data_IF_002779205956
#
_entry.id   IF_002779205956
#
_cell.length_a   1.000
_cell.length_b   1.000
_cell.length_c   1.000
_cell.angle_alpha   90.00
_cell.angle_beta   90.00
_cell.angle_gamma   90.00
#
_symmetry.space_group_name_H-M   'P 1'
#
loop_
_entity.id
_entity.type
_entity.pdbx_description
1 polymer ?
#
# COMPACT_ATOMS: atom_id res chain seq x y z
N UNK A 1 -9.15 -38.75 20.14
CA UNK A 1 -9.55 -38.70 18.96
C UNK A 1 -8.91 -36.97 18.11
N UNK A 2 -7.89 -37.28 16.88
CA UNK A 2 -7.17 -36.31 16.11
C UNK A 2 -7.87 -36.41 14.82
N UNK A 3 -8.60 -35.61 14.21
CA UNK A 3 -8.32 -35.28 12.90
C UNK A 3 -7.78 -34.67 11.91
N UNK A 4 -6.74 -35.31 11.09
CA UNK A 4 -6.21 -34.66 10.04
C UNK A 4 -6.47 -34.39 8.93
N UNK A 5 -7.04 -33.12 8.65
CA UNK A 5 -7.54 -33.00 7.25
C UNK A 5 -6.37 -32.33 6.10
N UNK A 6 -5.96 -33.88 5.43
CA UNK A 6 -5.33 -33.41 4.92
C UNK A 6 -6.37 -32.73 3.00
N UNK A 7 -5.60 -31.44 2.51
CA UNK A 7 -6.20 -30.96 1.62
C UNK A 7 -5.54 -31.31 0.08
N UNK A 8 -5.88 -32.50 -0.64
CA UNK A 8 -4.95 -32.51 -2.03
C UNK A 8 -4.84 -30.85 -2.43
N UNK A 9 -3.44 -30.74 -3.14
CA UNK A 9 -3.50 -29.73 -3.92
C UNK A 9 -3.50 -30.87 -5.86
N UNK A 10 -4.59 -30.25 -6.49
CA UNK A 10 -4.55 -31.00 -7.83
C UNK A 10 -5.07 -30.03 -8.71
N UNK A 11 -3.80 -29.40 -9.04
CA UNK A 11 -4.32 -28.23 -10.51
C UNK A 11 -2.98 -28.72 -11.37
N UNK A 12 -2.77 -29.88 -11.82
CA UNK A 12 -2.17 -30.45 -12.95
C UNK A 12 -2.93 -31.63 -13.68
N UNK A 13 -3.80 -31.46 -14.57
CA UNK A 13 -4.61 -32.03 -15.36
C UNK A 13 -4.24 -32.37 -16.94
N UNK A 14 -2.83 -33.29 -17.56
CA UNK A 14 -2.55 -32.79 -18.70
C UNK A 14 -3.81 -33.06 -19.68
N UNK A 15 -4.26 -32.20 -20.82
CA UNK A 15 -4.92 -32.59 -21.51
C UNK A 15 -4.83 -32.70 -23.18
N UNK A 16 -5.12 -33.44 -23.70
CA UNK A 16 -4.89 -34.09 -25.06
C UNK A 16 -5.32 -33.17 -25.97
N UNK A 17 -4.51 -33.32 -26.89
CA UNK A 17 -4.57 -32.52 -28.54
C UNK A 17 -5.41 -32.80 -29.25
N UNK A 18 -6.72 -32.55 -29.54
CA UNK A 18 -7.86 -33.06 -30.05
C UNK A 18 -9.16 -32.94 -30.17
N UNK A 19 -9.58 -31.78 -29.39
CA UNK A 19 -11.09 -31.01 -29.62
C UNK A 19 -11.21 -29.73 -29.80
N UNK A 20 -11.98 -29.51 -31.36
CA UNK A 20 -12.41 -27.79 -30.89
C UNK A 20 -12.97 -27.67 -29.55
N UNK A 21 -12.88 -26.47 -28.69
CA UNK A 21 -13.84 -25.77 -27.99
C UNK A 21 -13.82 -24.20 -27.89
N UNK A 22 -15.08 -24.10 -27.97
CA UNK A 22 -15.49 -22.10 -28.18
C UNK A 22 -14.79 -21.62 -27.42
N UNK A 23 -15.42 -20.40 -27.66
CA UNK A 23 -14.68 -19.20 -27.19
C UNK A 23 -14.57 -18.92 -25.49
N UNK A 24 -13.31 -18.45 -25.23
CA UNK A 24 -12.70 -18.13 -23.93
C UNK A 24 -12.66 -16.27 -23.68
N UNK A 25 -12.93 -15.68 -23.02
CA UNK A 25 -12.96 -14.06 -23.29
C UNK A 25 -11.69 -13.26 -22.83
N UNK A 26 -11.20 -12.67 -23.89
CA UNK A 26 -9.66 -12.17 -23.75
C UNK A 26 -8.84 -11.72 -22.47
N UNK A 27 -8.37 -12.65 -22.00
CA UNK A 27 -6.36 -12.13 -21.14
C UNK A 27 -6.49 -11.32 -22.56
N UNK A 28 -5.64 -10.30 -20.96
CA UNK A 28 -5.18 -8.97 -22.02
C UNK A 28 -4.21 -9.43 -22.63
N UNK A 29 -3.58 -9.57 -23.68
CA UNK A 29 -1.95 -9.76 -24.65
C UNK A 29 -2.24 -8.16 -25.31
N UNK A 30 -1.42 -7.69 -24.54
CA UNK A 30 -0.75 -6.35 -25.34
C UNK A 30 0.63 -7.02 -26.41
N UNK A 31 0.07 -6.65 -28.03
CA UNK A 31 1.46 -6.98 -28.33
C UNK A 31 2.31 -6.31 -28.55
N UNK A 32 3.48 -5.96 -28.45
CA UNK A 32 5.01 -5.60 -28.71
C UNK A 32 4.93 -5.30 -30.00
N UNK A 33 5.63 -4.00 -30.60
CA UNK A 33 5.35 -3.44 -31.62
C UNK A 33 6.82 -3.85 -32.16
N UNK A 34 7.10 -4.36 -33.26
CA UNK A 34 8.61 -4.95 -34.10
C UNK A 34 8.94 -3.68 -34.22
N UNK A 35 10.49 -3.40 -34.71
CA UNK A 35 11.13 -2.22 -34.72
C UNK A 35 11.13 -2.14 -36.21
N UNK A 36 10.18 -0.58 -36.59
CA UNK A 36 10.86 -0.29 -37.71
C UNK A 36 11.87 0.65 -37.66
N UNK A 37 12.64 0.19 -38.97
CA UNK A 37 13.61 0.98 -39.83
C UNK A 37 13.19 2.99 -39.91
N UNK A 38 14.44 3.51 -39.55
CA UNK A 38 15.19 4.38 -40.53
C UNK A 38 14.95 5.80 -39.66
N UNK A 39 15.47 6.39 -38.67
CA UNK A 39 15.31 8.09 -38.86
C UNK A 39 17.10 8.40 -38.08
N UNK A 40 17.18 9.31 -38.41
CA UNK A 40 18.76 9.89 -38.28
C UNK A 40 18.48 10.87 -37.10
N UNK A 41 18.79 10.57 -35.70
CA UNK A 41 18.62 11.36 -34.52
C UNK A 41 20.06 12.34 -34.82
N UNK A 42 20.38 13.70 -34.63
CA UNK A 42 20.97 14.55 -34.33
C UNK A 42 21.22 14.39 -32.69
N UNK A 43 22.37 13.97 -32.64
CA UNK A 43 22.85 14.59 -30.78
C UNK A 43 22.47 15.92 -31.05
N UNK A 44 21.81 15.53 -29.52
CA UNK A 44 22.15 17.54 -29.33
C UNK A 44 22.82 17.27 -27.64
N UNK A 45 23.92 18.10 -27.35
CA UNK A 45 25.03 17.88 -26.39
C UNK A 45 24.22 17.74 -25.13
N UNK A 46 23.97 17.18 -23.92
CA UNK A 46 23.53 17.31 -22.64
C UNK A 46 24.32 17.74 -21.86
N UNK A 47 23.79 18.73 -21.03
CA UNK A 47 24.43 20.39 -20.32
C UNK A 47 24.76 19.10 -19.03
N UNK A 48 25.97 18.83 -18.55
CA UNK A 48 25.99 18.20 -17.01
C UNK A 48 25.21 18.25 -15.93
N UNK A 49 24.57 17.07 -15.18
CA UNK A 49 23.58 17.54 -14.36
C UNK A 49 24.48 17.21 -13.23
N UNK A 50 24.71 18.14 -12.34
CA UNK A 50 25.21 18.38 -11.28
C UNK A 50 24.64 16.82 -10.02
N UNK A 51 25.48 16.16 -9.49
CA UNK A 51 25.49 15.18 -9.00
C UNK A 51 24.94 16.03 -7.62
N UNK A 52 24.18 16.53 -7.14
CA UNK A 52 23.79 16.64 -5.46
C UNK A 52 23.47 15.42 -4.56
N UNK A 53 24.92 15.19 -3.96
CA UNK A 53 24.80 14.48 -3.15
C UNK A 53 24.23 14.85 -1.99
N UNK A 54 22.75 13.75 -1.44
CA UNK A 54 22.02 14.35 -0.39
C UNK A 54 22.59 13.58 0.46
N UNK A 55 24.05 13.80 1.33
CA UNK A 55 24.53 13.78 2.46
C UNK A 55 23.92 14.36 4.15
N UNK A 56 22.37 14.34 3.93
CA UNK A 56 22.15 15.05 4.66
C UNK A 56 21.19 13.29 5.68
N UNK A 57 22.62 14.05 6.53
CA UNK A 57 22.12 13.29 8.06
C UNK A 57 20.99 13.14 8.60
N UNK A 58 20.52 11.76 9.12
CA UNK A 58 19.68 11.03 9.86
C UNK A 58 20.35 10.60 10.76
N UNK A 59 20.53 11.32 11.97
CA UNK A 59 20.96 11.01 13.19
C UNK A 59 20.02 10.03 14.08
N UNK A 60 20.81 8.78 14.68
CA UNK A 60 19.87 8.13 15.04
C UNK A 60 19.23 8.25 16.06
N UNK A 61 19.27 9.35 16.84
CA UNK A 61 18.34 9.58 17.76
C UNK A 61 16.66 10.46 17.51
N UNK A 62 16.54 10.84 15.83
CA UNK A 62 15.21 11.20 15.51
C UNK A 62 14.41 10.32 15.15
N UNK A 63 14.97 8.67 14.15
CA UNK A 63 14.18 7.74 14.24
C UNK A 63 13.48 6.79 15.99
N UNK A 64 14.36 7.38 16.73
CA UNK A 64 14.06 6.89 18.56
C UNK A 64 13.04 7.47 19.13
N UNK A 65 12.95 8.87 18.44
CA UNK A 65 11.94 10.16 19.31
C UNK A 65 10.58 9.67 18.96
N UNK A 66 9.77 8.73 18.02
CA UNK A 66 8.01 8.26 17.70
C UNK A 66 7.74 7.41 19.13
N UNK A 67 8.66 7.05 20.35
CA UNK A 67 8.63 6.56 20.96
C UNK A 67 8.08 6.89 22.52
N UNK A 68 9.04 9.12 22.93
CA UNK A 68 8.46 9.40 24.05
C UNK A 68 8.95 10.90 23.57
N UNK A 69 7.93 11.43 24.44
CA UNK A 69 8.13 13.11 24.74
C UNK A 69 7.10 14.07 23.32
N UNK A 70 6.10 14.42 23.70
CA UNK A 70 5.77 15.71 24.82
C UNK A 70 4.88 16.93 24.85
N UNK A 71 3.81 16.98 25.82
CA UNK A 71 3.10 18.07 25.72
C UNK A 71 1.89 18.40 25.70
N UNK A 72 1.13 18.09 26.61
CA UNK A 72 -0.23 18.88 27.25
C UNK A 72 -1.06 18.22 27.48
N UNK A 73 -1.69 18.20 28.73
CA UNK A 73 -3.15 17.77 29.05
C UNK A 73 -3.60 16.54 29.40
N UNK A 74 -3.38 15.89 30.92
CA UNK A 74 -4.14 15.27 31.47
C UNK A 74 -3.55 13.74 31.33
N UNK A 75 -2.46 14.05 32.25
CA UNK A 75 -2.23 12.25 33.14
C UNK A 75 -3.36 11.42 33.66
N UNK A 76 -3.97 10.69 32.19
CA UNK A 76 -4.57 9.90 32.80
C UNK A 76 -3.72 8.47 32.63
N UNK A 77 -4.08 7.94 34.03
CA UNK A 77 -2.89 7.28 34.64
C UNK A 77 -3.50 5.62 33.77
N UNK A 78 -1.63 4.87 33.19
CA UNK A 78 -1.88 3.97 32.39
C UNK A 78 -2.58 2.40 32.95
N UNK A 79 -3.83 2.48 33.11
CA UNK A 79 -4.29 1.73 33.80
C UNK A 79 -4.31 0.26 32.96
N UNK A 80 -4.72 -0.90 33.32
CA UNK A 80 -4.06 -2.18 32.69
C UNK A 80 -5.43 -2.50 31.54
N UNK A 81 -5.57 -1.55 30.47
CA UNK A 81 -6.23 -1.86 29.44
C UNK A 81 -5.45 -2.23 28.24
N UNK A 82 -6.16 -2.50 27.18
CA UNK A 82 -6.23 -3.34 26.20
C UNK A 82 -5.81 -2.03 24.94
N UNK A 83 -5.08 -2.09 24.31
CA UNK A 83 -4.94 -1.36 22.88
C UNK A 83 -6.43 -1.33 22.40
N UNK A 84 -6.97 -0.63 21.47
CA UNK A 84 -7.51 -0.25 20.67
C UNK A 84 -7.60 0.05 19.82
N UNK A 85 -7.02 -0.67 18.29
CA UNK A 85 -7.06 0.24 17.13
C UNK A 85 -7.95 -0.30 15.94
N UNK A 86 -8.49 0.75 15.53
CA UNK A 86 -9.62 0.61 14.19
C UNK A 86 -8.75 0.73 12.68
N UNK A 87 -9.42 -0.41 12.00
CA UNK A 87 -8.68 -0.81 10.72
C UNK A 87 -10.09 0.56 9.50
N UNK A 88 -8.95 1.13 8.82
CA UNK A 88 -9.20 2.29 8.18
C UNK A 88 -9.90 1.53 6.71
N UNK A 89 -10.98 2.43 5.89
CA UNK A 89 -11.47 2.07 4.66
C UNK A 89 -10.70 1.39 3.72
N UNK A 90 -10.85 0.68 2.71
CA UNK A 90 -9.84 -0.37 2.17
C UNK A 90 -9.16 0.14 1.12
N UNK A 91 -10.34 1.65 0.75
CA UNK A 91 -9.86 2.18 -0.53
C UNK A 91 -9.12 3.47 0.28
N UNK A 92 -8.60 3.16 1.55
CA UNK A 92 -7.99 4.91 1.68
C UNK A 92 -6.81 5.38 1.34
N UNK A 93 -5.95 4.47 0.41
CA UNK A 93 -4.99 4.91 -0.70
C UNK A 93 -5.89 4.12 -2.10
N UNK A 94 -6.73 5.27 -2.70
CA UNK A 94 -7.01 4.48 -3.90
C UNK A 94 -6.35 3.88 -5.05
N UNK A 95 -6.36 2.59 -6.23
CA UNK A 95 -6.02 2.36 -7.30
C UNK A 95 -4.76 3.35 -7.82
N UNK A 96 -5.27 4.71 -8.16
CA UNK A 96 -4.16 5.98 -8.45
C UNK A 96 -2.82 6.22 -7.33
N UNK A 97 -3.03 5.42 -6.46
CA UNK A 97 -2.13 6.08 -5.56
C UNK A 97 -2.47 7.45 -4.26
N UNK A 98 -3.61 7.39 -4.27
CA UNK A 98 -3.76 8.78 -4.38
C UNK A 98 -4.48 8.49 -2.49
N UNK A 99 -4.99 9.74 -1.57
CA UNK A 99 -5.68 9.71 -0.60
C UNK A 99 -7.28 9.74 -0.54
N UNK A 100 -8.22 8.99 -0.61
CA UNK A 100 -9.59 8.92 -0.90
C UNK A 100 -10.19 9.84 0.09
N UNK A 101 -10.50 11.00 -0.30
CA UNK A 101 -11.54 11.52 0.56
C UNK A 101 -10.43 12.09 2.25
N UNK A 102 -9.56 12.68 1.16
CA UNK A 102 -8.24 12.92 2.74
C UNK A 102 -9.16 14.02 3.48
N UNK A 103 -10.05 15.18 3.22
CA UNK A 103 -10.46 15.76 3.95
C UNK A 103 -11.40 15.59 5.37
N UNK A 104 -12.50 14.06 4.59
CA UNK A 104 -13.24 13.57 5.77
C UNK A 104 -12.28 12.64 5.97
N UNK A 105 -11.32 11.71 5.89
CA UNK A 105 -10.14 10.70 6.85
C UNK A 105 -9.43 11.68 7.78
N UNK A 106 -8.98 13.39 7.58
CA UNK A 106 -8.81 13.80 8.46
C UNK A 106 -9.56 14.21 10.21
N UNK A 107 -11.00 14.78 9.25
CA UNK A 107 -12.13 14.61 10.43
C UNK A 107 -12.04 13.11 11.25
N UNK A 108 -12.25 11.87 10.54
CA UNK A 108 -12.20 10.97 11.45
C UNK A 108 -11.19 10.26 12.23
N UNK A 109 -9.83 10.64 11.95
CA UNK A 109 -9.03 9.94 12.34
C UNK A 109 -8.60 11.61 13.75
N UNK A 110 -9.10 12.43 14.10
CA UNK A 110 -9.61 13.50 15.14
C UNK A 110 -10.66 12.71 16.09
N UNK A 111 -11.54 11.95 15.47
CA UNK A 111 -12.82 11.70 16.62
C UNK A 111 -12.65 10.49 16.62
N UNK A 112 -11.64 9.59 16.03
CA UNK A 112 -10.71 8.66 16.46
C UNK A 112 -9.54 9.18 17.98
N UNK A 113 -9.32 9.72 17.57
CA UNK A 113 -8.37 10.29 18.52
C UNK A 113 -9.32 10.89 19.95
N UNK A 114 -10.33 11.41 19.28
CA UNK A 114 -11.04 12.13 20.90
C UNK A 114 -12.05 11.12 21.30
N UNK A 115 -12.39 9.94 20.63
CA UNK A 115 -12.59 8.86 20.97
C UNK A 115 -11.94 7.67 22.41
N UNK A 116 -10.83 8.15 21.83
CA UNK A 116 -9.95 7.28 23.44
C UNK A 116 -9.19 6.33 22.16
N UNK A 117 -9.15 6.32 21.47
CA UNK A 117 -8.38 5.20 20.05
C UNK A 117 -6.90 4.97 20.14
N UNK A 118 -6.11 4.10 20.48
CA UNK A 118 -4.77 4.17 20.07
C UNK A 118 -4.43 4.40 19.24
N UNK A 119 -4.71 4.27 18.06
CA UNK A 119 -4.29 4.08 16.75
C UNK A 119 -4.93 3.59 15.66
N UNK A 120 -4.26 3.62 14.32
CA UNK A 120 -5.18 2.77 12.98
C UNK A 120 -4.35 1.67 12.53
N UNK A 121 -5.03 0.44 11.95
CA UNK A 121 -4.63 -0.16 10.93
C UNK A 121 -4.93 0.25 9.26
N UNK A 122 -3.91 0.11 8.47
CA UNK A 122 -4.28 -0.03 6.93
C UNK A 122 -3.66 -0.74 6.51
N UNK A 123 -4.13 -1.24 5.55
CA UNK A 123 -3.51 -2.05 4.07
C UNK A 123 -2.45 -1.13 3.56
N UNK A 124 -1.24 -1.85 3.12
CA UNK A 124 -0.33 -1.72 1.70
C UNK A 124 -0.20 -2.14 0.79
N UNK A 125 -1.16 -2.10 -0.10
CA UNK A 125 -1.43 -2.47 -1.50
C UNK A 125 -0.44 -2.85 -2.06
N UNK A 126 0.06 -3.53 -2.34
CA UNK A 126 1.49 -4.25 -3.57
C UNK A 126 1.11 -3.74 -4.84
N UNK A 127 -0.20 -3.91 -5.26
CA UNK A 127 -0.53 -3.12 -6.81
C UNK A 127 -0.90 -1.74 -6.74
N UNK A 128 -0.99 -1.03 -5.89
CA UNK A 128 -0.72 0.11 -5.70
C UNK A 128 0.48 0.88 -5.77
N UNK A 129 1.35 0.26 -4.48
CA UNK A 129 2.40 1.04 -5.12
C UNK A 129 3.63 0.20 -5.85
N UNK A 130 3.77 -0.73 -6.27
CA UNK A 130 4.25 -1.44 -7.27
C UNK A 130 3.44 -1.09 -8.83
N UNK A 131 2.36 -0.41 -8.96
CA UNK A 131 1.57 -0.10 -10.26
C UNK A 131 1.90 -0.38 -11.69
N UNK A 132 3.28 0.48 -11.66
CA UNK A 132 3.76 0.95 -12.70
C UNK A 132 5.05 -0.25 -13.18
N UNK A 133 4.90 -1.34 -12.49
CA UNK A 133 6.16 -2.36 -12.65
C UNK A 133 7.03 -2.72 -11.98
N UNK A 134 7.80 -3.87 -12.10
CA UNK A 134 8.90 -4.48 -11.07
C UNK A 134 9.82 -3.20 -10.51
N UNK A 135 10.18 -2.86 -9.27
CA UNK A 135 10.87 -2.21 -8.63
C UNK A 135 10.36 -1.00 -8.98
N UNK A 136 9.60 -0.23 -9.38
CA UNK A 136 8.77 1.11 -10.02
C UNK A 136 7.98 1.49 -8.67
N UNK A 137 8.44 1.94 -7.35
CA UNK A 137 7.27 1.99 -6.21
C UNK A 137 7.27 3.39 -6.42
N UNK A 138 6.03 3.53 -5.87
CA UNK A 138 5.15 4.98 -5.79
C UNK A 138 4.44 4.81 -4.21
N UNK A 139 5.26 5.79 -3.25
CA UNK A 139 4.75 5.99 -1.75
C UNK A 139 3.96 7.24 -1.47
N UNK A 140 3.91 7.71 -2.88
CA UNK A 140 3.68 9.24 -2.47
C UNK A 140 2.28 9.27 -1.46
N UNK A 141 1.21 8.89 -1.52
CA UNK A 141 -0.05 8.42 -0.90
C UNK A 141 0.05 7.62 0.55
N UNK A 142 0.83 7.00 0.56
CA UNK A 142 0.79 6.41 1.81
C UNK A 142 1.98 7.43 2.56
N UNK A 143 2.56 7.77 2.37
CA UNK A 143 3.72 8.96 2.76
C UNK A 143 2.61 9.75 3.26
N UNK A 144 1.68 10.52 2.69
CA UNK A 144 0.75 11.33 3.07
C UNK A 144 0.01 11.04 4.19
N UNK A 145 -0.47 9.58 3.95
CA UNK A 145 -1.50 9.22 4.91
C UNK A 145 -0.64 8.69 6.36
N UNK A 146 0.49 8.80 6.61
CA UNK A 146 1.22 8.50 8.05
C UNK A 146 1.43 9.86 8.73
N UNK A 147 1.65 10.99 7.30
CA UNK A 147 1.38 12.23 8.27
C UNK A 147 0.38 12.78 8.23
N UNK A 148 -0.62 12.60 7.59
CA UNK A 148 -1.97 12.59 8.41
C UNK A 148 -2.30 11.80 9.91
N UNK A 149 -2.24 10.42 9.70
CA UNK A 149 -2.48 9.74 11.31
C UNK A 149 -1.52 10.06 12.59
N UNK A 150 0.10 10.80 12.03
CA UNK A 150 1.04 11.49 13.06
C UNK A 150 0.06 12.67 13.46
N UNK A 151 -0.07 13.61 12.70
CA UNK A 151 -0.46 15.17 13.08
C UNK A 151 -2.09 15.11 13.98
N UNK A 152 -2.69 13.34 13.51
CA UNK A 152 -3.73 13.29 14.54
C UNK A 152 -3.34 12.81 15.69
N UNK A 153 -2.05 12.50 15.93
CA UNK A 153 -1.61 11.96 17.53
C UNK A 153 -2.24 10.34 17.48
N UNK A 154 -2.25 9.70 16.55
CA UNK A 154 -2.39 8.30 16.50
C UNK A 154 -1.63 7.37 16.11
N UNK A 155 -1.55 6.43 16.43
CA UNK A 155 -0.38 5.00 15.97
C UNK A 155 -0.67 4.63 14.57
N UNK A 156 0.03 3.86 13.98
CA UNK A 156 -0.38 3.59 13.15
C UNK A 156 0.06 1.87 12.50
N UNK A 157 -0.58 0.94 12.33
CA UNK A 157 -0.17 -0.38 11.88
C UNK A 157 -0.25 -0.52 10.33
N UNK A 158 0.37 -0.96 9.73
CA UNK A 158 0.57 -1.02 8.31
C UNK A 158 0.69 -2.71 8.03
N UNK A 159 -0.28 -3.28 7.47
CA UNK A 159 0.03 -4.29 6.93
C UNK A 159 0.30 -4.68 5.66
N UNK A 160 1.38 -5.46 5.32
CA UNK A 160 1.88 -5.19 3.78
C UNK A 160 1.11 -6.59 2.64
N UNK A 161 0.10 -5.83 2.33
CA UNK A 161 -1.07 -6.45 1.33
C UNK A 161 -0.46 -7.17 -0.09
N UNK A 162 0.15 -8.35 -0.06
CA UNK A 162 0.46 -9.14 -1.05
C UNK A 162 -0.47 -9.90 -1.55
N UNK A 163 -1.84 -9.45 -1.09
CA UNK A 163 -2.93 -10.17 -2.23
C UNK A 163 -3.76 -8.99 -2.72
N UNK A 164 -5.04 -9.58 -3.60
CA UNK A 164 -5.68 -8.92 -4.35
C UNK A 164 -7.16 -8.12 -3.21
N UNK A 165 -7.09 -6.76 -3.20
CA UNK A 165 -8.00 -6.24 -2.76
C UNK A 165 -9.42 -6.81 -3.62
N UNK A 166 -10.75 -7.20 -2.39
CA UNK A 166 -11.65 -7.54 -3.20
C UNK A 166 -12.05 -9.24 -3.58
N UNK A 167 -12.88 -9.76 -3.81
CA UNK A 167 -13.47 -11.14 -3.71
C UNK A 167 -14.18 -11.64 -2.34
N UNK A 168 -13.72 -11.11 -1.62
CA UNK A 168 -14.51 -11.86 -0.93
C UNK A 168 -15.97 -10.62 0.04
N UNK A 169 -16.89 -11.29 0.64
CA UNK A 169 -17.68 -11.14 1.13
C UNK A 169 -17.64 -9.34 1.95
N UNK A 170 -18.23 -8.21 1.48
CA UNK A 170 -17.78 -7.42 1.87
C UNK A 170 -17.12 -6.17 1.51
N UNK A 171 -16.03 -6.79 0.69
CA UNK A 171 -15.08 -5.54 -0.06
C UNK A 171 -15.85 -4.90 -1.22
N UNK A 172 -15.70 -3.46 -0.96
CA UNK A 172 -16.00 -2.41 -2.44
C UNK A 172 -14.99 -2.28 -3.41
N UNK A 173 -13.87 -2.68 -2.67
CA UNK A 173 -12.73 -2.38 -4.18
C UNK A 173 -12.83 -3.12 -4.68
N UNK A 174 -12.17 -2.38 -6.25
CA UNK A 174 -11.88 -3.20 -7.19
C UNK A 174 -10.57 -3.23 -7.87
#
# INVERSE_FOLDING_TARGET
MALTLRSSTSFLSPLDPSSKREDAPPCCVVPMPAPGSGGRLRLARAAPVEHATMEEMASPEAATLLHHGGGGGQGQRRGKGTAVYVMLPLETVGAGGKVARARALAASLAALRSGGVEGVMVDVWWGVVEREGPRRYDWEGYGELVRMVERAGLRLQMVMSFHQCGGNVGDSCK
#
